data_IF_977629358353
#
_entry.id   IF_977629358353
#
_cell.length_a   1.000
_cell.length_b   1.000
_cell.length_c   1.000
_cell.angle_alpha   90.00
_cell.angle_beta   90.00
_cell.angle_gamma   90.00
#
_symmetry.space_group_name_H-M   'P 1'
#
loop_
_entity.id
_entity.type
_entity.pdbx_description
1 polymer ?
#
# COMPACT_ATOMS: atom_id res chain seq x y z
N UNK A 1 -0.26 43.07 -16.91
CA UNK A 1 -0.52 41.89 -16.49
C UNK A 1 0.24 41.05 -16.90
N UNK A 2 1.39 40.46 -16.88
CA UNK A 2 2.51 39.86 -17.62
C UNK A 2 1.46 38.32 -18.00
N UNK A 3 1.65 37.84 -19.24
CA UNK A 3 0.79 36.89 -19.16
C UNK A 3 1.39 35.22 -18.50
N UNK A 4 2.77 35.67 -18.03
CA UNK A 4 3.23 34.36 -16.80
C UNK A 4 2.03 34.76 -15.97
N UNK A 5 1.63 35.27 -15.07
CA UNK A 5 1.03 36.03 -13.70
C UNK A 5 -0.37 35.23 -13.95
N UNK A 6 -0.61 35.46 -15.59
CA UNK A 6 -2.22 34.96 -15.90
C UNK A 6 -2.10 33.68 -15.56
N UNK A 7 -1.46 33.50 -16.45
CA UNK A 7 -0.99 31.38 -16.36
C UNK A 7 -1.07 30.80 -15.06
N UNK A 8 0.03 31.51 -14.22
CA UNK A 8 0.07 30.71 -12.24
C UNK A 8 -1.04 30.70 -11.71
N UNK A 9 -2.24 32.56 -12.01
CA UNK A 9 -3.14 32.22 -11.45
C UNK A 9 -4.44 31.44 -12.08
N UNK A 10 -4.74 31.19 -13.08
CA UNK A 10 -5.50 30.29 -14.62
C UNK A 10 -5.31 28.72 -14.19
N UNK A 11 -4.39 28.26 -14.08
CA UNK A 11 -3.84 26.71 -14.26
C UNK A 11 -3.13 26.28 -13.27
N UNK A 12 -1.96 27.03 -12.65
CA UNK A 12 -0.95 26.41 -11.62
C UNK A 12 -1.73 26.70 -10.22
N UNK A 13 -2.16 27.90 -9.54
CA UNK A 13 -2.92 27.59 -8.08
C UNK A 13 -4.09 27.17 -8.27
N UNK A 14 -5.40 26.58 -9.43
CA UNK A 14 -6.51 26.03 -9.25
C UNK A 14 -5.83 24.37 -9.06
N UNK A 15 -4.51 24.35 -10.28
CA UNK A 15 -4.11 22.66 -9.94
C UNK A 15 -4.02 22.17 -8.28
N UNK A 16 -2.91 23.40 -7.56
CA UNK A 16 -2.17 22.93 -6.82
C UNK A 16 -3.93 23.13 -5.22
N UNK A 17 -4.22 23.93 -5.34
CA UNK A 17 -5.91 23.72 -4.52
C UNK A 17 -6.19 22.58 -4.65
N UNK A 18 -6.83 22.36 -6.11
CA UNK A 18 -7.32 20.74 -6.54
C UNK A 18 -6.52 19.87 -5.42
N UNK A 19 -5.43 19.80 -5.83
CA UNK A 19 -4.45 18.53 -5.44
C UNK A 19 -4.61 18.59 -3.86
N UNK A 20 -4.31 19.57 -3.48
CA UNK A 20 -4.51 19.92 -1.95
C UNK A 20 -5.71 19.09 -1.34
N UNK A 21 -7.00 19.54 -1.84
CA UNK A 21 -8.17 19.38 -1.58
C UNK A 21 -8.36 18.05 -1.94
N UNK A 22 -7.83 17.39 -2.66
CA UNK A 22 -7.89 15.98 -3.33
C UNK A 22 -7.63 14.99 -1.85
N UNK A 23 -6.25 15.34 -1.64
CA UNK A 23 -5.39 14.67 -0.79
C UNK A 23 -6.05 14.79 0.91
N UNK A 24 -6.41 16.23 1.14
CA UNK A 24 -6.97 16.40 2.18
C UNK A 24 -8.27 15.49 2.32
N UNK A 25 -9.14 15.63 1.58
CA UNK A 25 -10.54 15.98 1.54
C UNK A 25 -10.69 13.66 0.99
N UNK A 26 -10.06 13.22 0.52
CA UNK A 26 -10.05 12.01 0.34
C UNK A 26 -9.58 11.05 1.46
N UNK A 27 -8.77 11.49 2.33
CA UNK A 27 -7.95 11.56 3.69
C UNK A 27 -8.76 11.32 4.72
N UNK A 28 -9.71 12.35 4.60
CA UNK A 28 -10.75 12.71 5.79
C UNK A 28 -11.90 11.58 5.33
N UNK A 29 -12.09 11.07 4.26
CA UNK A 29 -12.90 10.31 3.79
C UNK A 29 -12.77 8.81 4.15
N UNK A 30 -11.76 8.87 4.35
CA UNK A 30 -11.16 7.21 4.30
C UNK A 30 -11.30 7.54 5.92
N UNK A 31 -10.65 8.18 6.46
CA UNK A 31 -10.63 8.08 7.98
C UNK A 31 -12.46 7.76 8.26
N UNK A 32 -12.86 8.87 7.95
CA UNK A 32 -14.61 9.00 8.64
C UNK A 32 -15.22 7.43 8.42
N UNK A 33 -14.83 7.05 7.09
CA UNK A 33 -15.84 6.06 6.54
C UNK A 33 -15.44 4.19 7.05
N UNK A 34 -14.24 4.48 6.67
CA UNK A 34 -13.65 2.94 7.19
C UNK A 34 -12.77 2.89 8.29
N UNK A 35 -12.31 4.00 8.83
CA UNK A 35 -11.30 3.77 10.78
C UNK A 35 -12.25 4.03 11.50
N UNK A 36 -13.17 5.59 11.42
CA UNK A 36 -13.39 5.39 12.47
C UNK A 36 -15.34 5.16 12.31
N UNK A 37 -15.87 4.80 11.58
CA UNK A 37 -17.37 4.47 11.34
C UNK A 37 -17.18 2.63 10.75
N UNK A 38 -16.15 2.05 10.47
CA UNK A 38 -15.65 0.57 10.09
C UNK A 38 -16.93 0.50 9.00
N UNK A 39 -17.49 1.55 8.35
CA UNK A 39 -18.75 1.22 7.40
C UNK A 39 -18.74 -0.04 6.60
N UNK A 40 -17.33 -0.27 5.80
CA UNK A 40 -17.30 -1.74 5.33
C UNK A 40 -16.01 -1.81 4.92
N UNK A 41 -15.60 -3.38 5.12
CA UNK A 41 -14.67 -3.95 4.28
C UNK A 41 -13.85 -3.72 3.26
N UNK A 42 -13.41 -2.67 2.84
CA UNK A 42 -12.91 -2.93 1.18
C UNK A 42 -11.28 -3.54 1.31
N UNK A 43 -11.03 -4.31 0.44
CA UNK A 43 -9.57 -4.55 -0.15
C UNK A 43 -8.59 -3.12 0.22
N UNK A 44 -7.35 -2.89 0.95
CA UNK A 44 -6.07 -2.28 1.22
C UNK A 44 -5.64 -1.61 -0.07
N UNK A 45 -5.74 -2.66 -1.01
CA UNK A 45 -4.94 -1.95 -2.46
C UNK A 45 -6.10 -1.38 -3.34
N UNK A 46 -6.95 -1.62 -3.35
CA UNK A 46 -8.45 -1.18 -3.33
C UNK A 46 -8.30 0.93 -2.99
N UNK A 47 -8.11 0.60 -1.45
CA UNK A 47 -8.43 1.52 -1.06
C UNK A 47 -7.18 3.05 -1.25
N UNK A 48 -6.02 2.19 -0.67
CA UNK A 48 -4.76 3.40 -0.76
C UNK A 48 -4.13 3.27 -2.31
N UNK A 49 -4.70 2.71 -3.02
CA UNK A 49 -3.62 2.49 -4.18
C UNK A 49 -4.45 3.10 -5.68
N UNK A 50 -5.85 1.99 -6.17
CA UNK A 50 -6.39 2.27 -6.70
C UNK A 50 -7.90 3.21 -6.57
N UNK A 51 -8.48 3.55 -5.59
CA UNK A 51 -8.99 4.51 -5.32
C UNK A 51 -8.44 5.89 -5.75
N UNK A 52 -7.43 6.27 -5.41
CA UNK A 52 -6.79 8.02 -5.39
C UNK A 52 -6.27 7.82 -6.93
N UNK A 53 -6.13 6.58 -7.61
CA UNK A 53 -5.18 6.70 -8.93
C UNK A 53 -6.67 6.77 -10.07
N UNK A 54 -8.05 6.37 -9.84
CA UNK A 54 -9.35 6.53 -10.51
C UNK A 54 -9.83 7.68 -10.18
N UNK A 55 -10.29 8.23 -8.53
CA UNK A 55 -10.74 9.42 -8.60
C UNK A 55 -9.83 10.79 -9.37
N UNK A 56 -7.98 10.47 -8.91
CA UNK A 56 -7.40 11.42 -9.68
C UNK A 56 -7.59 11.66 -11.14
N UNK A 57 -8.11 10.45 -11.87
CA UNK A 57 -8.47 10.54 -13.21
C UNK A 57 -9.13 11.48 -13.65
N UNK A 58 -10.74 11.03 -12.94
CA UNK A 58 -11.77 11.68 -12.82
C UNK A 58 -11.83 13.34 -12.34
N UNK A 59 -11.16 13.60 -11.46
CA UNK A 59 -10.85 15.39 -11.04
C UNK A 59 -10.22 15.64 -12.05
N UNK A 60 -9.08 15.51 -12.95
CA UNK A 60 -8.31 15.91 -13.61
C UNK A 60 -8.91 15.81 -15.35
N UNK A 61 -9.96 14.90 -15.79
CA UNK A 61 -10.46 15.48 -16.80
C UNK A 61 -11.87 16.24 -16.88
N UNK A 62 -12.33 16.50 -15.94
CA UNK A 62 -13.19 17.69 -15.01
C UNK A 62 -12.68 18.95 -14.67
N UNK A 63 -12.03 19.34 -14.13
CA UNK A 63 -11.47 19.89 -14.09
C UNK A 63 -9.91 20.56 -14.54
N UNK A 64 -9.15 20.11 -14.73
CA UNK A 64 -7.77 20.29 -15.65
C UNK A 64 -7.99 20.45 -16.71
N UNK A 65 -8.86 19.40 -17.49
CA UNK A 65 -8.62 19.31 -18.74
C UNK A 65 -9.49 20.42 -19.54
N UNK A 66 -10.60 21.19 -19.09
CA UNK A 66 -10.94 22.22 -19.50
C UNK A 66 -9.75 23.73 -19.21
N UNK A 67 -8.75 23.58 -18.26
CA UNK A 67 -7.50 24.60 -18.23
C UNK A 67 -6.89 24.45 -19.15
N UNK A 68 -6.30 23.45 -19.21
CA UNK A 68 -4.86 22.84 -20.33
C UNK A 68 -5.52 23.08 -22.16
N UNK A 69 -6.87 23.29 -22.01
CA UNK A 69 -7.54 23.61 -23.79
C UNK A 69 -7.06 25.35 -23.66
N UNK A 70 -6.96 26.00 -22.49
CA UNK A 70 -6.58 27.54 -22.53
C UNK A 70 -4.97 27.69 -22.58
N UNK A 71 -4.38 26.46 -23.46
CA UNK A 71 -2.90 26.26 -23.59
C UNK A 71 -2.79 26.20 -25.21
N UNK A 72 -1.74 26.61 -25.70
CA UNK A 72 -1.12 26.65 -27.05
C UNK A 72 -0.35 25.76 -27.00
N UNK A 73 -0.10 24.23 -27.41
CA UNK A 73 0.03 23.12 -27.44
C UNK A 73 0.67 23.33 -28.97
N UNK A 74 2.05 22.74 -29.68
CA UNK A 74 2.29 22.18 -30.93
C UNK A 74 1.93 21.39 -31.56
N UNK A 75 2.03 19.92 -30.64
CA UNK A 75 1.19 18.64 -30.87
C UNK A 75 -0.13 18.64 -30.24
N UNK A 76 -1.06 17.68 -30.76
CA UNK A 76 -2.33 17.94 -30.04
C UNK A 76 -2.44 16.73 -28.98
N UNK A 77 -1.33 15.82 -29.09
CA UNK A 77 -1.00 14.38 -28.09
C UNK A 77 -0.66 15.27 -27.00
N UNK A 78 0.34 16.39 -26.82
CA UNK A 78 1.27 16.70 -25.64
C UNK A 78 -0.32 17.28 -24.30
N UNK A 79 -1.35 17.75 -25.23
CA UNK A 79 -2.52 17.73 -24.10
C UNK A 79 -2.77 16.61 -23.13
N UNK A 80 -2.69 15.75 -23.79
CA UNK A 80 -3.27 14.28 -22.76
C UNK A 80 -1.43 13.78 -21.84
N UNK A 81 -0.69 14.48 -22.61
CA UNK A 81 0.43 14.50 -21.75
C UNK A 81 0.23 15.00 -20.24
N UNK A 82 0.12 16.71 -20.43
CA UNK A 82 0.02 16.88 -19.10
C UNK A 82 -0.93 16.41 -18.29
N UNK A 83 -2.12 16.15 -19.10
CA UNK A 83 -3.32 15.59 -17.84
C UNK A 83 -2.76 14.27 -17.30
N UNK A 84 -1.90 13.51 -18.02
CA UNK A 84 -1.12 12.13 -17.29
C UNK A 84 -0.62 12.35 -16.33
N UNK A 85 0.22 13.35 -16.24
CA UNK A 85 1.04 14.04 -15.18
C UNK A 85 0.45 14.44 -14.63
N UNK A 86 -0.79 15.61 -14.86
CA UNK A 86 -1.04 16.37 -13.52
C UNK A 86 -2.34 15.57 -13.20
N UNK A 87 -3.17 13.87 -13.68
CA UNK A 87 -3.29 12.97 -12.22
C UNK A 87 -2.11 12.27 -11.59
N UNK A 88 -0.44 11.68 -12.20
CA UNK A 88 0.24 11.16 -11.53
C UNK A 88 0.99 12.26 -9.95
N UNK A 89 0.85 13.63 -10.07
CA UNK A 89 0.95 14.77 -9.27
C UNK A 89 0.21 14.67 -8.47
N UNK A 90 -0.97 14.81 -8.51
CA UNK A 90 -2.05 14.32 -7.24
C UNK A 90 -2.52 13.18 -6.93
N UNK A 91 -2.46 11.80 -7.23
CA UNK A 91 -2.69 10.41 -7.31
C UNK A 91 -1.48 10.39 -6.26
N UNK A 92 0.11 10.44 -6.33
CA UNK A 92 1.67 9.88 -5.59
C UNK A 92 1.23 10.36 -4.12
N UNK A 93 1.06 11.85 -3.81
CA UNK A 93 1.09 12.17 -2.87
C UNK A 93 -0.22 12.04 -1.99
N UNK A 94 -1.50 11.69 -1.92
CA UNK A 94 -3.06 11.25 -1.90
C UNK A 94 -2.28 9.43 -1.66
N UNK A 95 -1.37 8.17 -2.21
CA UNK A 95 -1.43 7.00 -1.59
C UNK A 95 -0.29 7.57 -0.70
N UNK A 96 0.57 8.04 -1.06
CA UNK A 96 1.56 8.18 0.56
C UNK A 96 0.53 8.65 1.78
N UNK A 97 -0.27 9.77 1.24
CA UNK A 97 -1.15 9.86 3.03
C UNK A 97 -2.20 8.93 3.18
N UNK A 98 -2.32 7.66 2.68
CA UNK A 98 -3.44 6.56 2.31
C UNK A 98 -2.43 5.63 3.60
N UNK A 99 -1.46 5.73 3.52
CA UNK A 99 -0.20 4.68 3.87
C UNK A 99 0.33 5.09 5.04
N UNK A 100 0.53 6.54 5.65
CA UNK A 100 0.69 7.09 6.76
C UNK A 100 -0.66 7.36 7.64
N UNK A 101 -2.35 7.66 6.93
CA UNK A 101 -3.10 7.51 7.73
C UNK A 101 -3.29 5.91 8.35
N UNK A 102 -3.21 4.98 7.40
CA UNK A 102 -2.75 3.59 8.29
C UNK A 102 -1.92 3.26 9.28
N UNK A 103 -1.16 3.93 9.40
CA UNK A 103 0.01 3.93 10.40
C UNK A 103 -0.35 4.49 11.32
N UNK A 104 -0.46 5.77 11.58
CA UNK A 104 -1.18 6.58 12.52
C UNK A 104 -2.36 6.15 13.25
N UNK A 105 -3.66 5.69 12.44
CA UNK A 105 -4.68 5.73 13.09
C UNK A 105 -4.75 4.28 13.83
N UNK A 106 -4.08 3.07 13.45
CA UNK A 106 -3.96 1.96 13.95
C UNK A 106 -3.51 2.10 15.97
N UNK A 107 -4.41 1.69 16.42
CA UNK A 107 -4.40 1.73 17.70
C UNK A 107 -3.39 0.17 18.07
N UNK A 108 -2.64 0.13 18.99
CA UNK A 108 -1.76 -0.71 19.86
C UNK A 108 -2.56 -1.26 21.17
N UNK A 109 -3.23 -2.52 21.23
CA UNK A 109 -3.77 -3.10 22.09
C UNK A 109 -3.10 -4.10 23.26
N UNK A 110 -2.73 -3.98 24.04
CA UNK A 110 -2.15 -5.12 24.87
C UNK A 110 -2.84 -5.88 25.33
N UNK A 111 -2.78 -7.20 25.20
CA UNK A 111 -3.33 -8.36 25.36
C UNK A 111 -2.46 -9.27 26.42
N UNK A 112 -3.42 -9.82 27.83
CA UNK A 112 -1.98 -11.08 28.55
C UNK A 112 -2.18 -11.96 27.55
N UNK A 113 -3.32 -13.04 27.25
CA UNK A 113 -2.78 -14.18 26.26
C UNK A 113 -3.35 -13.51 25.02
N UNK A 114 -3.46 -14.22 23.97
CA UNK A 114 -3.84 -14.35 22.64
C UNK A 114 -5.43 -14.97 22.55
N UNK A 115 -5.81 -15.49 23.58
CA UNK A 115 -7.13 -15.84 23.96
C UNK A 115 -8.03 -14.75 24.09
N UNK A 116 -7.62 -13.63 24.37
CA UNK A 116 -8.47 -12.15 24.65
C UNK A 116 -8.75 -11.61 23.42
N UNK A 117 -8.26 -11.75 22.31
CA UNK A 117 -8.08 -11.10 20.83
C UNK A 117 -9.79 -11.47 20.44
N UNK A 118 -10.66 -12.66 21.16
CA UNK A 118 -12.11 -12.76 21.13
C UNK A 118 -12.85 -11.75 21.85
N UNK A 119 -12.00 -10.88 23.09
CA UNK A 119 -12.70 -10.52 23.58
C UNK A 119 -13.16 -9.25 23.67
N UNK A 120 -11.98 -8.63 22.72
CA UNK A 120 -11.23 -7.15 22.65
C UNK A 120 -12.22 -6.81 20.88
N UNK A 121 -12.58 -5.35 21.47
CA UNK A 121 -12.35 -5.08 19.37
C UNK A 121 -11.76 -5.23 18.76
N UNK A 122 -11.71 -5.23 17.15
CA UNK A 122 -10.56 -5.76 16.36
C UNK A 122 -9.86 -4.15 16.44
N UNK A 123 -8.75 -4.35 16.47
CA UNK A 123 -7.38 -3.15 16.75
C UNK A 123 -6.57 -4.00 15.14
N UNK A 124 -5.81 -2.74 15.05
CA UNK A 124 -4.69 -2.73 14.11
C UNK A 124 -3.25 -3.72 14.74
N UNK A 125 -2.91 -3.08 15.57
CA UNK A 125 -2.08 -3.75 16.43
C UNK A 125 -1.77 -4.17 17.62
N UNK A 126 -1.46 -5.06 18.11
CA UNK A 126 -1.28 -6.01 19.44
C UNK A 126 -0.03 -6.54 19.79
N UNK A 127 -0.31 -6.33 21.35
CA UNK A 127 1.54 -6.65 22.13
C UNK A 127 0.85 -7.70 22.90
N UNK A 128 1.78 -8.64 23.10
CA UNK A 128 0.88 -9.96 23.36
C UNK A 128 2.29 -10.21 24.41
N UNK A 129 1.44 -10.37 25.78
CA UNK A 129 2.61 -10.64 26.66
C UNK A 129 2.85 -12.15 26.97
N UNK A 130 2.08 -13.13 26.90
CA UNK A 130 1.95 -14.77 26.78
C UNK A 130 1.47 -15.07 25.43
N UNK A 131 2.17 -15.90 24.69
CA UNK A 131 1.82 -16.80 23.22
C UNK A 131 2.54 -17.75 22.81
N UNK A 132 2.18 -18.73 22.32
CA UNK A 132 3.11 -19.58 21.71
C UNK A 132 3.12 -19.83 20.25
N UNK A 133 4.41 -19.70 19.50
CA UNK A 133 4.17 -19.72 18.44
C UNK A 133 4.64 -20.76 17.56
N UNK A 134 4.22 -21.99 17.14
CA UNK A 134 4.55 -23.21 17.02
C UNK A 134 5.40 -23.02 15.84
N UNK A 135 6.65 -24.13 15.19
CA UNK A 135 7.18 -23.67 14.13
C UNK A 135 7.02 -25.03 13.63
N UNK A 136 6.72 -25.86 13.82
CA UNK A 136 5.89 -27.42 13.91
C UNK A 136 4.93 -28.08 12.58
N UNK A 137 4.38 -27.13 13.05
CA UNK A 137 2.94 -27.43 12.48
C UNK A 137 2.55 -26.28 11.62
N UNK A 138 3.58 -25.86 10.43
CA UNK A 138 3.34 -24.50 9.57
C UNK A 138 2.37 -25.08 8.33
N UNK A 139 1.50 -24.04 7.59
CA UNK A 139 1.49 -23.82 6.53
C UNK A 139 2.56 -23.31 5.33
N UNK A 140 2.39 -23.64 4.38
CA UNK A 140 3.30 -23.15 3.67
C UNK A 140 3.11 -22.57 1.81
N UNK A 141 2.66 -21.90 1.43
CA UNK A 141 2.46 -20.79 0.30
C UNK A 141 3.49 -20.87 -0.43
N UNK A 142 3.83 -20.92 -2.02
CA UNK A 142 4.96 -20.69 -2.93
C UNK A 142 4.08 -19.84 -3.83
N UNK A 143 4.55 -18.48 -4.34
CA UNK A 143 4.06 -18.03 -5.22
C UNK A 143 5.19 -17.52 -6.30
N UNK A 144 4.72 -17.43 -7.75
CA UNK A 144 5.67 -17.57 -8.84
C UNK A 144 4.82 -16.73 -10.00
N UNK A 145 5.48 -15.02 -9.92
CA UNK A 145 5.15 -14.18 -10.72
C UNK A 145 5.57 -13.79 -11.77
N UNK A 146 5.31 -13.58 -12.78
CA UNK A 146 5.87 -12.75 -13.89
C UNK A 146 6.07 -11.44 -14.04
N UNK A 147 6.62 -10.59 -13.79
CA UNK A 147 6.12 -8.67 -13.71
C UNK A 147 7.25 -7.94 -14.92
N UNK A 148 7.16 -6.61 -14.97
CA UNK A 148 7.35 -5.91 -15.47
C UNK A 148 7.56 -5.49 -16.68
N UNK A 149 7.86 -4.58 -17.83
CA UNK A 149 7.64 -4.48 -18.66
C UNK A 149 8.07 -5.79 -19.71
N UNK A 150 7.38 -5.75 -20.56
CA UNK A 150 7.99 -7.39 -21.43
C UNK A 150 8.05 -8.52 -20.31
N UNK A 151 7.41 -8.87 -19.08
CA UNK A 151 8.11 -9.90 -18.45
C UNK A 151 9.24 -10.08 -18.06
N UNK A 152 9.78 -9.00 -17.72
CA UNK A 152 11.14 -8.92 -17.43
C UNK A 152 11.52 -9.53 -16.19
N UNK A 153 11.15 -9.63 -15.02
CA UNK A 153 11.21 -9.99 -13.85
C UNK A 153 10.37 -11.37 -13.36
N UNK A 154 10.86 -12.19 -12.39
CA UNK A 154 10.38 -13.01 -11.93
C UNK A 154 10.37 -12.94 -10.84
N UNK A 155 9.40 -12.86 -10.31
CA UNK A 155 9.52 -12.87 -8.37
C UNK A 155 9.09 -13.93 -8.12
N UNK A 156 9.21 -14.59 -6.61
CA UNK A 156 9.38 -15.96 -5.76
C UNK A 156 8.81 -15.12 -4.67
N UNK A 157 7.69 -16.04 -4.03
CA UNK A 157 7.36 -15.67 -3.05
C UNK A 157 7.39 -16.99 -2.22
N UNK A 158 7.69 -17.00 -1.06
CA UNK A 158 7.49 -18.14 -0.18
C UNK A 158 6.56 -17.41 1.13
N UNK A 159 5.38 -17.93 1.59
CA UNK A 159 4.41 -17.32 2.25
C UNK A 159 4.27 -18.48 3.53
N UNK A 160 4.84 -18.10 4.60
CA UNK A 160 4.76 -19.31 5.79
C UNK A 160 3.67 -18.86 6.76
N UNK A 161 2.80 -19.37 7.50
CA UNK A 161 1.79 -19.17 8.25
C UNK A 161 1.97 -20.07 9.39
N UNK A 162 2.39 -19.89 10.61
CA UNK A 162 2.74 -20.42 11.71
C UNK A 162 1.44 -20.37 12.77
N UNK A 163 0.69 -21.52 13.59
CA UNK A 163 -0.37 -21.64 14.39
C UNK A 163 0.52 -20.36 15.86
N UNK A 164 -0.52 -19.55 16.34
CA UNK A 164 -0.37 -19.14 17.37
C UNK A 164 -1.77 -20.13 18.54
N UNK A 165 -1.16 -20.16 19.60
CA UNK A 165 -1.84 -20.44 20.99
C UNK A 165 -1.23 -19.70 21.96
N UNK A 166 -2.16 -20.23 23.39
CA UNK A 166 -1.83 -19.17 24.74
C UNK A 166 -0.37 -19.96 25.08
N UNK A 167 -0.58 -21.33 24.94
CA UNK A 167 0.31 -22.09 25.50
C UNK A 167 1.04 -22.80 24.94
N UNK A 168 2.23 -23.55 25.10
CA UNK A 168 3.09 -24.75 24.39
C UNK A 168 2.11 -26.30 24.60
N UNK A 169 1.37 -26.09 25.58
CA UNK A 169 0.90 -28.07 26.09
C UNK A 169 -0.68 -27.57 25.24
N UNK A 170 -1.25 -26.63 24.96
CA UNK A 170 -2.23 -26.35 23.86
C UNK A 170 -1.82 -26.85 22.11
N UNK A 171 -0.50 -26.96 22.06
CA UNK A 171 0.02 -27.35 20.79
C UNK A 171 -0.50 -28.38 20.29
N UNK A 172 -0.57 -29.60 20.89
CA UNK A 172 -0.85 -31.18 20.59
C UNK A 172 -2.50 -30.74 20.89
N UNK A 173 -3.67 -30.44 21.08
CA UNK A 173 -5.31 -30.87 21.21
C UNK A 173 -5.57 -29.67 20.94
N UNK A 174 -5.17 -28.37 20.72
CA UNK A 174 -6.51 -26.91 20.76
C UNK A 174 -6.14 -26.93 19.27
N UNK A 175 -7.00 -25.91 18.86
CA UNK A 175 -6.86 -25.47 17.36
C UNK A 175 -5.75 -23.89 17.52
N UNK A 176 -5.32 -23.75 16.26
CA UNK A 176 -4.69 -21.87 16.05
C UNK A 176 -5.74 -20.78 16.76
N UNK A 177 -5.59 -20.20 17.44
CA UNK A 177 -6.40 -19.34 18.11
C UNK A 177 -6.02 -18.29 16.98
N UNK A 178 -5.18 -17.65 16.32
CA UNK A 178 -4.58 -16.94 15.50
C UNK A 178 -3.42 -17.59 14.63
N UNK A 179 -3.00 -16.99 13.32
CA UNK A 179 -1.73 -17.11 12.66
C UNK A 179 -0.87 -15.93 12.46
N UNK A 180 0.62 -16.49 12.56
CA UNK A 180 1.47 -15.92 12.60
C UNK A 180 2.56 -15.97 11.29
N UNK A 181 2.28 -14.54 10.15
CA UNK A 181 2.94 -14.54 9.13
C UNK A 181 4.11 -14.30 8.53
N UNK A 182 4.58 -15.31 7.55
CA UNK A 182 6.01 -14.71 7.52
C UNK A 182 6.05 -14.90 5.55
N UNK A 183 7.12 -14.25 5.23
CA UNK A 183 6.89 -13.59 3.73
C UNK A 183 8.43 -13.14 3.56
N UNK A 184 8.98 -14.60 2.14
CA UNK A 184 10.45 -14.17 1.88
C UNK A 184 10.21 -14.24 0.55
N UNK A 185 10.74 -13.13 -0.05
CA UNK A 185 10.51 -12.57 -1.47
C UNK A 185 11.66 -12.66 -2.21
N UNK A 186 12.14 -12.82 -3.46
CA UNK A 186 13.18 -12.75 -4.25
C UNK A 186 12.48 -12.01 -5.38
N UNK A 187 13.09 -11.22 -6.45
CA UNK A 187 13.27 -11.30 -7.93
C UNK A 187 14.83 -11.58 -8.24
N UNK A 188 13.99 -12.26 -9.77
CA UNK A 188 14.99 -12.66 -10.38
C UNK A 188 14.85 -12.23 -12.19
N UNK A 189 15.92 -11.94 -12.71
CA UNK A 189 15.00 -12.22 -14.61
C UNK A 189 14.61 -12.75 -14.57
N UNK A 190 13.66 -12.82 -15.94
CA UNK A 190 13.10 -13.62 -16.39
C UNK A 190 12.84 -14.01 -17.65
N UNK A 191 14.09 -13.65 -18.22
CA UNK A 191 15.25 -13.55 -19.12
C UNK A 191 16.22 -15.30 -19.22
N UNK A 192 16.43 -15.23 -18.13
CA UNK A 192 17.24 -16.20 -17.74
C UNK A 192 16.84 -17.62 -18.42
N UNK A 193 17.90 -18.49 -18.84
CA UNK A 193 17.62 -19.79 -19.09
C UNK A 193 16.36 -20.54 -18.49
N UNK A 194 15.63 -21.43 -18.61
CA UNK A 194 15.16 -22.60 -17.76
C UNK A 194 15.47 -22.90 -16.43
N UNK A 195 16.64 -23.54 -16.88
CA UNK A 195 17.78 -24.09 -15.77
C UNK A 195 18.19 -23.48 -15.12
N UNK A 196 18.51 -21.80 -15.45
CA UNK A 196 18.89 -21.11 -14.52
C UNK A 196 18.04 -20.53 -13.36
N UNK A 197 16.63 -20.59 -14.23
CA UNK A 197 15.43 -19.89 -13.01
C UNK A 197 15.61 -21.32 -12.28
N UNK A 198 15.46 -22.33 -12.65
CA UNK A 198 15.09 -23.88 -11.43
C UNK A 198 16.03 -23.70 -10.23
N UNK A 199 17.77 -23.39 -10.70
CA UNK A 199 18.73 -23.27 -9.61
C UNK A 199 18.48 -22.19 -8.72
N UNK A 200 17.65 -20.94 -9.66
CA UNK A 200 17.77 -19.68 -8.67
C UNK A 200 16.68 -20.03 -7.81
N UNK A 201 15.34 -20.66 -8.44
CA UNK A 201 14.29 -21.09 -7.53
C UNK A 201 14.89 -21.93 -6.09
N UNK A 202 15.66 -22.47 -6.62
CA UNK A 202 15.83 -23.62 -5.45
C UNK A 202 16.56 -23.32 -4.34
N UNK A 203 17.90 -22.45 -5.00
CA UNK A 203 18.70 -21.38 -4.01
C UNK A 203 18.33 -20.44 -2.96
N UNK A 204 16.85 -19.75 -3.65
CA UNK A 204 15.64 -18.85 -2.73
C UNK A 204 15.33 -19.72 -2.01
N UNK A 205 14.48 -20.95 -2.34
CA UNK A 205 14.27 -21.76 -1.19
C UNK A 205 15.06 -22.17 0.03
N UNK A 206 15.47 -22.84 -0.53
CA UNK A 206 17.20 -22.94 0.73
C UNK A 206 17.47 -22.18 1.42
N UNK A 207 18.00 -20.77 0.54
CA UNK A 207 18.04 -19.87 1.89
C UNK A 207 17.13 -19.65 2.82
N UNK A 208 15.85 -19.43 2.01
CA UNK A 208 14.70 -18.81 3.16
C UNK A 208 14.64 -19.78 3.64
N UNK A 209 14.23 -21.08 3.83
CA UNK A 209 14.61 -21.83 4.64
C UNK A 209 15.11 -22.26 5.83
N UNK A 210 16.75 -21.41 5.33
CA UNK A 210 17.59 -21.74 6.55
C UNK A 210 17.35 -20.25 7.35
N UNK A 211 17.10 -19.19 7.09
CA UNK A 211 16.26 -17.80 7.46
C UNK A 211 15.50 -18.05 8.58
N UNK A 212 14.38 -19.07 8.19
CA UNK A 212 13.02 -19.65 8.68
C UNK A 212 13.66 -20.46 10.09
N UNK A 213 14.53 -21.09 9.52
CA UNK A 213 14.78 -22.36 10.70
C UNK A 213 15.48 -21.55 11.90
N UNK A 214 16.66 -20.67 11.35
CA UNK A 214 17.33 -19.25 12.69
C UNK A 214 16.08 -18.61 13.23
N UNK A 215 14.87 -18.03 12.36
CA UNK A 215 14.24 -17.16 13.02
C UNK A 215 13.33 -17.83 14.85
N UNK A 216 13.76 -16.70 15.59
CA UNK A 216 12.80 -17.38 16.88
C UNK A 216 11.62 -16.12 16.41
N UNK A 217 10.52 -17.15 16.44
CA UNK A 217 9.05 -16.49 16.80
C UNK A 217 8.33 -16.07 17.89
N UNK A 218 9.39 -15.98 18.94
CA UNK A 218 8.81 -15.03 19.87
C UNK A 218 9.44 -13.83 20.12
N UNK A 219 10.80 -13.40 19.41
CA UNK A 219 11.52 -11.73 19.34
C UNK A 219 10.82 -10.91 19.11
N UNK A 220 9.56 -11.19 18.59
CA UNK A 220 8.86 -9.94 18.21
C UNK A 220 8.09 -8.59 18.75
N UNK A 221 8.30 -7.33 18.66
CA UNK A 221 7.62 -6.68 19.41
C UNK A 221 6.17 -6.43 19.51
N UNK A 222 5.93 -6.36 18.67
CA UNK A 222 4.03 -6.49 18.20
C UNK A 222 3.81 -6.71 17.14
N UNK A 223 2.72 -7.34 16.90
CA UNK A 223 1.30 -7.94 15.97
C UNK A 223 0.92 -7.18 15.29
N UNK A 224 0.84 -7.00 13.88
CA UNK A 224 0.24 -6.04 12.85
C UNK A 224 -0.73 -7.45 12.39
N UNK A 225 -1.91 -6.73 12.70
CA UNK A 225 -3.17 -7.81 12.00
C UNK A 225 -3.40 -6.84 10.35
N UNK A 226 -3.69 -7.96 9.92
CA UNK A 226 -3.45 -8.02 8.29
C UNK A 226 -5.20 -7.95 8.00
N UNK A 227 -5.30 -6.72 7.19
CA UNK A 227 -6.90 -6.87 6.72
C UNK A 227 -6.68 -6.96 5.52
N UNK A 228 -8.08 -7.03 4.92
CA UNK A 228 -8.37 -7.63 3.49
C UNK A 228 -6.84 -7.52 2.28
N UNK A 229 -6.28 -8.15 1.79
CA UNK A 229 -5.53 -7.82 0.90
C UNK A 229 -4.89 -9.21 -0.08
N UNK A 230 -4.40 -8.76 -0.97
CA UNK A 230 -3.48 -10.05 -1.98
C UNK A 230 -2.63 -10.78 -0.86
N UNK A 231 -2.35 -10.01 -0.12
CA UNK A 231 -0.89 -10.56 0.89
C UNK A 231 -1.68 -11.51 1.73
N UNK A 232 -2.96 -10.93 2.47
CA UNK A 232 -3.56 -11.38 3.61
C UNK A 232 -4.04 -12.72 2.93
N UNK A 233 -4.47 -12.78 2.16
CA UNK A 233 -4.77 -13.66 0.83
C UNK A 233 -3.86 -14.73 0.78
N UNK A 234 -2.62 -14.58 0.47
CA UNK A 234 -2.00 -15.70 0.00
C UNK A 234 -1.26 -16.34 1.49
N UNK A 235 -1.11 -15.47 2.86
CA UNK A 235 -1.33 -15.94 3.89
C UNK A 235 -2.11 -17.10 4.53
N UNK A 236 -3.75 -16.66 3.66
CA UNK A 236 -4.42 -17.53 4.52
C UNK A 236 -3.99 -18.94 3.39
N UNK A 237 -3.86 -18.88 2.50
CA UNK A 237 -4.01 -20.21 1.16
C UNK A 237 -2.15 -20.59 2.17
N UNK A 238 -1.71 -20.17 2.69
CA UNK A 238 -0.54 -20.67 3.14
C UNK A 238 -0.84 -21.52 4.81
N UNK A 239 -1.80 -20.85 5.31
CA UNK A 239 -2.50 -21.68 6.60
C UNK A 239 -3.42 -22.24 6.71
N UNK A 240 -4.23 -22.77 5.16
CA UNK A 240 -4.88 -23.69 5.38
C UNK A 240 -4.20 -24.75 4.35
N UNK A 241 -2.68 -24.76 4.77
CA UNK A 241 -2.19 -26.38 4.37
C UNK A 241 -0.93 -26.60 5.22
N UNK A 242 -1.44 -25.99 6.76
CA UNK A 242 -1.29 -26.56 7.88
C UNK A 242 -2.27 -27.91 8.24
N UNK A 243 -1.66 -28.65 9.15
CA UNK A 243 -2.73 -29.79 9.88
C UNK A 243 -3.59 -29.02 10.60
N UNK A 244 -3.28 -27.76 11.25
CA UNK A 244 -4.02 -27.12 12.39
C UNK A 244 -5.21 -26.35 11.61
N UNK A 245 -5.22 -26.48 10.80
CA UNK A 245 -5.68 -25.01 10.02
C UNK A 245 -7.54 -25.62 10.18
N UNK A 246 -8.36 -23.88 10.73
CA UNK A 246 -9.53 -23.93 11.47
C UNK A 246 -10.40 -22.71 10.53
N UNK A 247 -10.99 -22.40 9.57
CA UNK A 247 -12.18 -22.34 8.98
C UNK A 247 -12.11 -20.67 9.94
N UNK A 248 -12.74 -20.54 10.86
CA UNK A 248 -13.44 -19.46 12.07
C UNK A 248 -11.83 -18.84 12.20
N UNK A 249 -10.47 -19.06 11.91
CA UNK A 249 -9.49 -18.58 13.07
C UNK A 249 -9.07 -18.03 11.74
N UNK A 250 -9.58 -17.33 11.15
CA UNK A 250 -9.01 -15.95 9.99
C UNK A 250 -7.86 -15.23 10.01
N UNK A 251 -7.64 -15.03 11.23
CA UNK A 251 -6.71 -13.62 11.69
C UNK A 251 -5.64 -14.07 11.71
N UNK A 252 -4.68 -13.49 10.23
CA UNK A 252 -3.65 -13.13 10.53
C UNK A 252 -2.09 -12.08 11.05
N UNK A 253 -1.29 -12.22 11.58
CA UNK A 253 -0.65 -11.40 11.90
C UNK A 253 0.56 -11.30 11.62
N UNK A 254 1.05 -9.85 11.50
CA UNK A 254 2.73 -9.67 10.64
C UNK A 254 3.78 -9.11 11.75
N UNK A 255 4.79 -10.11 11.95
CA UNK A 255 5.61 -9.55 12.98
C UNK A 255 6.19 -8.38 12.96
N UNK A 256 6.34 -7.62 13.93
CA UNK A 256 7.31 -6.20 14.42
C UNK A 256 7.95 -6.35 15.06
N UNK A 257 9.52 -5.99 14.71
CA UNK A 257 10.47 -6.13 15.65
C UNK A 257 10.92 -4.70 15.91
N UNK A 258 10.53 -3.74 15.75
CA UNK A 258 10.81 -2.46 15.31
C UNK A 258 10.01 -2.04 16.26
N UNK A 259 10.66 -0.82 17.66
CA UNK A 259 9.29 0.03 18.07
C UNK A 259 8.50 0.34 17.57
N UNK A 260 6.77 0.21 18.64
CA UNK A 260 5.99 0.69 17.71
C UNK A 260 5.77 2.30 17.30
N UNK A 261 7.03 3.22 18.23
CA UNK A 261 6.60 4.77 17.64
C UNK A 261 7.38 4.74 16.34
N UNK A 262 8.45 3.93 15.85
CA UNK A 262 9.01 3.36 14.55
C UNK A 262 8.01 3.34 13.16
N UNK A 263 6.52 3.23 13.20
CA UNK A 263 6.01 2.66 12.37
C UNK A 263 5.73 3.39 11.25
N UNK A 264 5.59 4.72 12.05
CA UNK A 264 5.70 6.18 10.71
C UNK A 264 6.71 6.40 9.96
N UNK A 265 7.72 6.04 10.52
CA UNK A 265 9.05 6.31 9.74
C UNK A 265 9.24 7.66 9.48
N UNK A 266 9.31 7.94 8.41
CA UNK A 266 9.43 9.57 8.06
C UNK A 266 8.34 9.96 6.66
N UNK A 267 7.35 8.72 6.84
CA UNK A 267 5.54 8.72 6.00
C UNK A 267 5.28 10.06 5.38
N UNK A 268 4.65 10.42 6.86
CA UNK A 268 4.83 12.28 6.84
C UNK A 268 5.56 13.10 6.23
N UNK A 269 6.49 13.31 5.97
CA UNK A 269 7.19 14.26 5.28
C UNK A 269 7.77 14.03 3.83
N UNK A 270 7.05 12.28 3.71
CA UNK A 270 6.88 12.11 2.36
C UNK A 270 5.73 12.87 1.40
N UNK A 271 5.00 12.63 2.56
CA UNK A 271 3.98 13.57 1.39
C UNK A 271 3.93 15.14 0.99
N UNK A 272 4.61 15.47 1.92
CA UNK A 272 5.35 16.99 1.18
C UNK A 272 6.17 16.90 0.71
N UNK A 273 7.11 16.08 1.08
CA UNK A 273 7.80 15.99 -0.55
C UNK A 273 7.47 16.04 -1.77
N UNK A 274 6.38 14.63 -1.90
CA UNK A 274 5.91 14.25 -3.05
C UNK A 274 4.95 15.38 -3.27
N UNK A 275 4.05 16.24 -2.65
CA UNK A 275 3.34 17.23 -3.02
C UNK A 275 3.99 18.30 -3.46
N UNK A 276 5.59 19.01 -2.75
CA UNK A 276 6.34 19.92 -3.10
C UNK A 276 6.93 19.82 -4.71
N UNK A 277 7.67 18.35 -4.79
CA UNK A 277 8.12 18.08 -5.83
C UNK A 277 7.01 17.93 -7.37
N UNK A 278 5.89 17.81 -6.92
CA UNK A 278 4.79 17.93 -7.79
C UNK A 278 4.32 18.99 -8.53
N UNK A 279 4.18 19.93 -7.30
CA UNK A 279 4.35 21.65 -7.27
C UNK A 279 5.05 21.95 -8.17
N UNK A 280 6.62 21.52 -8.26
CA UNK A 280 7.61 22.25 -9.10
C UNK A 280 7.70 21.82 -10.44
N UNK A 281 7.30 20.67 -10.22
CA UNK A 281 7.25 19.88 -11.62
C UNK A 281 6.57 20.43 -12.56
N UNK A 282 5.25 20.22 -11.96
CA UNK A 282 3.69 21.30 -12.85
C UNK A 282 4.24 22.66 -13.15
N UNK A 283 5.16 23.47 -12.46
CA UNK A 283 5.35 25.19 -12.29
C UNK A 283 6.25 24.82 -14.10
N UNK A 284 7.39 23.83 -13.84
CA UNK A 284 8.13 23.33 -15.00
C UNK A 284 7.55 23.31 -16.02
N UNK A 285 6.78 22.44 -16.09
CA UNK A 285 5.84 22.31 -17.46
C UNK A 285 4.67 23.37 -17.60
N UNK A 286 4.57 24.32 -17.02
CA UNK A 286 3.58 25.49 -17.40
C UNK A 286 4.62 26.10 -18.20
N UNK A 287 6.18 27.11 -17.60
CA UNK A 287 7.27 27.30 -17.76
C UNK A 287 6.95 27.07 -20.09
N UNK A 288 6.87 26.14 -20.29
CA UNK A 288 7.55 25.62 -21.55
C UNK A 288 6.22 25.98 -22.88
N UNK A 289 4.99 26.23 -22.42
CA UNK A 289 3.96 26.20 -22.62
C UNK A 289 3.30 27.85 -22.78
N UNK A 290 2.77 28.45 -23.86
CA UNK A 290 2.26 29.53 -24.08
C UNK A 290 0.54 29.80 -24.14
N UNK A 291 0.41 30.57 -23.25
CA UNK A 291 -1.48 30.77 -22.94
C UNK A 291 -1.71 31.20 -24.48
N UNK A 292 -3.00 30.65 -24.79
CA UNK A 292 -3.73 30.69 -25.88
C UNK A 292 -4.49 32.35 -25.82
N UNK A 293 -4.16 33.29 -25.97
CA UNK A 293 -4.62 34.74 -25.85
C UNK A 293 -6.11 34.67 -26.49
N UNK A 294 -6.26 34.11 -27.78
CA UNK A 294 -7.52 33.86 -27.88
C UNK A 294 -8.46 33.45 -27.47
N UNK A 295 -8.23 32.26 -26.59
CA UNK A 295 -8.72 31.58 -25.77
C UNK A 295 -9.90 32.37 -24.66
N UNK A 296 -8.55 33.18 -24.22
CA UNK A 296 -9.13 34.10 -22.72
C UNK A 296 -9.48 35.56 -23.22
N UNK A 297 -9.73 35.92 -24.32
CA UNK A 297 -10.46 37.38 -24.54
C UNK A 297 -12.31 37.35 -24.39
N UNK A 298 -12.93 37.73 -23.74
CA UNK A 298 -14.20 37.42 -23.68
C UNK A 298 -14.52 37.76 -25.03
N UNK A 299 -15.79 36.42 -26.00
CA UNK A 299 -16.52 36.88 -27.39
C UNK A 299 -17.12 38.75 -26.81
N UNK A 300 -16.29 39.53 -27.68
CA UNK A 300 -16.89 40.38 -27.87
C UNK A 300 -18.15 40.26 -28.89
N UNK A 301 -19.34 40.47 -28.21
CA UNK A 301 -20.77 40.56 -29.46
C UNK A 301 -20.66 41.68 -30.34
#
# INVERSE_FOLDING_TARGET
MDVFLKKIQLIYFPFLFLSLLFVSGYSFVHWLLLVNLEFFSLDEDIVNLWLPQILSWLLSIIYIRPRLKRLKFVKDNSRFFYLLIAVQLMAVPCIVAQEYLKTTTGKLTQLASIQELYLHENTQYYQLQQSYIDKTQIGLQRSLEVTGKHSSHLNMALYIAMPIFAERADSWHANALAWYGKVYQQEISNRLEPNEKEAQFKAFLAKSLNEFNELDPQSFVYLERLAPSSLRSELLSAAQKSPLYQAEHQTIFMPKFEPFEARNGHKLVWIFIWFVVGALVWFVLLLRVNLDEKSVKPRRK
#
